data_IF_476239755773
#
_entry.id   IF_476239755773
#
_cell.length_a   1.000
_cell.length_b   1.000
_cell.length_c   1.000
_cell.angle_alpha   90.00
_cell.angle_beta   90.00
_cell.angle_gamma   90.00
#
_symmetry.space_group_name_H-M   'P 1'
#
loop_
_entity.id
_entity.type
_entity.pdbx_description
1 polymer ?
#
# COMPACT_ATOMS: atom_id res chain seq x y z
N UNK A 1 -17.90 18.56 -12.92
CA UNK A 1 -16.46 18.58 -12.11
C UNK A 1 -16.59 18.55 -10.16
N UNK A 2 -17.64 17.57 -9.86
CA UNK A 2 -17.72 17.43 -8.87
C UNK A 2 -17.49 15.57 -8.68
N UNK A 3 -16.95 15.06 -10.05
CA UNK A 3 -16.81 13.54 -9.81
C UNK A 3 -15.33 13.60 -9.31
N UNK A 4 -14.41 14.49 -9.88
CA UNK A 4 -12.70 14.37 -9.62
C UNK A 4 -12.41 14.18 -8.25
N UNK A 5 -13.22 14.77 -7.70
CA UNK A 5 -12.60 15.48 -6.02
C UNK A 5 -13.50 14.04 -5.14
N UNK A 6 -14.13 13.41 -5.54
CA UNK A 6 -14.73 12.08 -4.75
C UNK A 6 -14.01 11.08 -5.45
N UNK A 7 -13.43 10.36 -6.61
CA UNK A 7 -12.64 9.79 -7.36
C UNK A 7 -10.80 10.24 -6.32
N UNK A 8 -10.78 11.16 -6.23
CA UNK A 8 -9.15 11.24 -6.27
C UNK A 8 -9.17 11.16 -4.48
N UNK A 9 -10.09 11.37 -3.60
CA UNK A 9 -10.10 10.86 -2.45
C UNK A 9 -10.40 9.75 -1.93
N UNK A 10 -11.28 9.02 -2.15
CA UNK A 10 -11.14 7.32 -2.97
C UNK A 10 -9.92 7.17 -2.91
N UNK A 11 -9.02 7.11 -3.95
CA UNK A 11 -7.73 7.05 -3.99
C UNK A 11 -6.98 7.54 -3.18
N UNK A 12 -6.79 8.71 -2.67
CA UNK A 12 -6.08 8.97 -1.72
C UNK A 12 -6.17 7.85 -0.32
N UNK A 13 -6.90 7.99 0.18
CA UNK A 13 -8.09 7.15 1.55
C UNK A 13 -7.47 5.84 1.26
N UNK A 14 -7.26 5.10 -0.21
CA UNK A 14 -7.05 3.68 -0.49
C UNK A 14 -5.87 3.40 -0.06
N UNK A 15 -4.91 4.46 -0.61
CA UNK A 15 -3.21 4.28 -0.52
C UNK A 15 -2.61 4.50 1.03
N UNK A 16 -3.35 5.42 1.68
CA UNK A 16 -3.18 5.63 3.32
C UNK A 16 -3.44 4.05 3.80
N UNK A 17 -4.76 3.76 3.38
CA UNK A 17 -5.12 2.35 4.13
C UNK A 17 -4.20 1.05 3.96
N UNK A 18 -3.72 0.92 2.68
CA UNK A 18 -2.97 0.07 2.32
C UNK A 18 -1.78 -0.24 2.60
N UNK A 19 -0.39 0.98 3.17
CA UNK A 19 0.32 1.71 3.50
C UNK A 19 0.01 1.07 4.90
N UNK A 20 -0.68 1.42 5.39
CA UNK A 20 -1.07 1.19 7.59
C UNK A 20 -0.89 -0.72 7.65
N UNK A 21 -1.90 -0.92 6.59
CA UNK A 21 -2.54 -2.41 6.31
C UNK A 21 -0.40 -3.04 6.20
N UNK A 22 0.26 -2.79 5.56
CA UNK A 22 1.47 -3.29 4.44
C UNK A 22 2.19 -3.29 6.19
N UNK A 23 2.62 -1.89 6.56
CA UNK A 23 3.18 -1.72 7.58
C UNK A 23 3.02 -2.59 8.80
N UNK A 24 1.59 -2.98 9.08
CA UNK A 24 1.46 -3.47 10.25
C UNK A 24 1.74 -5.07 9.90
N UNK A 25 1.73 -5.81 8.37
CA UNK A 25 2.26 -6.78 7.98
C UNK A 25 3.55 -7.06 8.25
N UNK A 26 3.86 -5.99 7.67
CA UNK A 26 5.96 -6.39 7.78
C UNK A 26 6.37 -6.03 9.38
N UNK A 27 5.78 -5.15 10.43
CA UNK A 27 6.01 -5.19 11.67
C UNK A 27 5.84 -6.86 11.92
N UNK A 28 4.73 -7.18 11.64
CA UNK A 28 4.61 -8.66 11.93
C UNK A 28 5.45 -10.32 11.32
N UNK A 29 6.56 -9.77 10.96
CA UNK A 29 7.32 -10.71 10.27
C UNK A 29 8.63 -10.94 10.89
N UNK A 30 8.46 -10.66 12.52
CA UNK A 30 9.28 -10.77 13.35
C UNK A 30 10.90 -10.50 13.22
N UNK A 31 11.12 -9.32 12.17
CA UNK A 31 12.62 -9.19 11.33
C UNK A 31 13.62 -8.80 12.43
N UNK A 32 13.51 -8.58 13.82
CA UNK A 32 14.55 -9.10 14.51
C UNK A 32 15.19 -10.59 14.43
N UNK A 33 14.53 -11.25 14.06
CA UNK A 33 15.55 -12.55 13.39
C UNK A 33 15.97 -12.31 12.57
N UNK A 34 16.06 -11.36 11.32
CA UNK A 34 16.45 -11.48 10.06
C UNK A 34 17.86 -10.72 10.12
N UNK A 35 17.73 -9.34 11.25
CA UNK A 35 18.78 -8.17 11.49
C UNK A 35 19.55 -8.90 12.98
N UNK A 36 20.16 -9.68 13.00
CA UNK A 36 21.37 -10.29 13.98
C UNK A 36 21.33 -8.64 14.97
N UNK A 37 21.24 -8.51 16.49
CA UNK A 37 21.32 -7.89 17.20
C UNK A 37 22.74 -7.39 17.52
N UNK A 38 22.86 -6.50 16.37
CA UNK A 38 23.92 -5.71 16.79
C UNK A 38 24.41 -4.33 16.56
N UNK A 39 23.67 -3.62 16.96
CA UNK A 39 24.18 -2.49 17.75
C UNK A 39 24.13 -0.90 17.48
N UNK A 40 24.31 -0.80 16.61
CA UNK A 40 24.90 0.73 16.07
C UNK A 40 23.55 1.29 14.88
N UNK A 41 22.81 0.35 14.23
CA UNK A 41 21.60 0.96 13.61
C UNK A 41 20.36 0.82 13.13
N UNK A 42 19.72 0.82 14.83
CA UNK A 42 18.59 0.87 14.79
C UNK A 42 17.29 1.18 13.87
N UNK A 43 17.52 3.11 14.63
CA UNK A 43 17.40 3.72 13.51
C UNK A 43 16.82 3.79 12.51
N UNK A 44 17.95 3.67 11.24
CA UNK A 44 18.30 3.50 10.04
C UNK A 44 16.98 2.27 9.51
N UNK A 45 17.27 1.38 10.31
CA UNK A 45 16.40 -0.07 9.91
C UNK A 45 15.00 0.01 10.31
N UNK A 46 14.68 0.87 10.99
CA UNK A 46 12.94 1.45 11.60
C UNK A 46 12.93 2.24 9.93
N UNK A 47 13.41 3.59 9.84
CA UNK A 47 13.35 4.35 8.97
C UNK A 47 13.33 3.32 7.19
N UNK A 48 14.13 2.28 7.04
CA UNK A 48 14.12 1.19 6.07
C UNK A 48 12.47 1.19 5.86
N UNK A 49 12.08 0.21 7.34
CA UNK A 49 10.81 -0.24 7.57
C UNK A 49 9.91 0.53 6.80
N UNK A 50 10.09 1.90 7.22
CA UNK A 50 8.58 2.95 6.77
C UNK A 50 8.67 2.71 5.12
N UNK A 51 9.85 3.36 4.82
CA UNK A 51 9.99 3.86 3.36
C UNK A 51 9.58 2.14 2.31
N UNK A 52 9.82 1.05 3.12
CA UNK A 52 9.84 0.01 2.26
C UNK A 52 8.40 -0.55 2.81
N UNK A 53 7.28 -0.08 3.47
CA UNK A 53 6.24 0.00 3.77
C UNK A 53 5.48 1.04 2.74
N UNK A 54 5.68 1.89 2.68
CA UNK A 54 5.02 2.91 1.56
C UNK A 54 5.44 2.97 0.45
N UNK A 55 6.66 2.03 -0.16
CA UNK A 55 6.69 1.39 -1.44
C UNK A 55 6.04 0.06 -1.69
N UNK A 56 5.63 -0.66 -0.93
CA UNK A 56 4.75 -1.97 -1.39
C UNK A 56 3.12 -1.22 -1.17
N UNK A 57 3.02 -1.29 -0.10
CA UNK A 57 1.27 -0.23 0.07
C UNK A 57 1.01 0.64 -1.09
N UNK A 58 1.93 1.61 -1.55
CA UNK A 58 1.52 2.34 -2.55
C UNK A 58 1.37 1.26 -3.74
N UNK A 59 1.97 0.21 -4.14
CA UNK A 59 2.36 -0.59 -5.38
C UNK A 59 0.89 -1.37 -4.96
N UNK A 60 0.88 -1.91 -3.98
CA UNK A 60 -0.47 -2.88 -3.25
C UNK A 60 -1.54 -1.73 -3.59
N UNK A 61 -2.05 -0.77 -3.50
CA UNK A 61 -3.54 0.19 -3.47
C UNK A 61 -3.32 0.23 -4.84
N UNK A 62 -2.32 0.33 -5.87
CA UNK A 62 -2.91 0.67 -7.39
C UNK A 62 -2.93 -0.52 -7.81
N UNK A 63 -2.66 -1.57 -7.79
CA UNK A 63 -3.12 -3.13 -7.92
C UNK A 63 -4.39 -3.23 -7.75
N UNK A 64 -4.90 -2.48 -6.41
CA UNK A 64 -6.15 -2.85 -5.94
C UNK A 64 -7.37 -1.94 -6.90
N UNK A 65 -6.61 -0.64 -6.97
CA UNK A 65 -7.96 0.26 -7.83
C UNK A 65 -7.78 -0.17 -9.33
N UNK A 66 -6.24 -0.39 -9.74
CA UNK A 66 -6.87 -1.07 -11.36
C UNK A 66 -7.84 -2.18 -11.16
N UNK A 67 -7.86 -3.02 -10.68
CA UNK A 67 -8.58 -4.36 -10.42
C UNK A 67 -9.67 -4.06 -10.05
N UNK A 68 -10.16 -2.68 -9.75
CA UNK A 68 -11.60 -2.15 -9.78
C UNK A 68 -11.96 -2.06 -10.85
N UNK A 69 -10.81 -0.95 -11.71
CA UNK A 69 -10.90 -0.45 -12.70
C UNK A 69 -11.28 -1.62 -14.19
N UNK A 70 -10.65 -2.57 -14.20
CA UNK A 70 -10.36 -3.47 -15.22
C UNK A 70 -12.01 -4.31 -14.41
N UNK A 71 -12.26 -4.58 -13.61
CA UNK A 71 -13.73 -5.32 -13.39
C UNK A 71 -14.73 -4.35 -13.78
N UNK A 72 -14.77 -3.20 -13.59
CA UNK A 72 -15.51 -1.89 -14.46
C UNK A 72 -15.30 -2.19 -15.64
N UNK A 73 -14.90 -2.28 -16.39
CA UNK A 73 -14.52 -2.40 -17.75
C UNK A 73 -14.56 -3.33 -18.38
N UNK A 74 -14.62 -4.63 -17.55
CA UNK A 74 -15.18 -5.82 -18.52
C UNK A 74 -16.50 -5.88 -18.03
N UNK A 75 -17.29 -5.28 -16.99
CA UNK A 75 -18.52 -5.20 -17.21
C UNK A 75 -19.35 -4.49 -17.86
N UNK A 76 -19.07 -2.95 -18.05
CA UNK A 76 -19.16 -2.61 -19.00
C UNK A 76 -19.43 -3.08 -20.69
N UNK A 77 -17.82 -3.52 -20.82
CA UNK A 77 -18.42 -4.27 -22.09
C UNK A 77 -19.06 -5.36 -22.56
N UNK A 78 -19.14 -6.01 -21.55
CA UNK A 78 -20.70 -7.18 -21.62
C UNK A 78 -21.59 -6.69 -21.70
N UNK A 79 -22.14 -5.61 -21.54
CA UNK A 79 -23.40 -4.77 -21.36
C UNK A 79 -23.81 -4.37 -22.88
N UNK A 80 -22.96 -3.72 -23.43
CA UNK A 80 -22.56 -3.18 -24.97
C UNK A 80 -22.71 -4.54 -25.96
#
# INVERSE_FOLDING_TARGET
MSVFGVDALVRIMSHFVFIYLTFWAINSLRLDILFKKGIQYDRQIKLAYVFLSVAIGFQVSNFFLEVIFLVRNFFEGMIV
#
